data_IF_194889674471
#
_entry.id   IF_194889674471
#
_cell.length_a   1.000
_cell.length_b   1.000
_cell.length_c   1.000
_cell.angle_alpha   90.00
_cell.angle_beta   90.00
_cell.angle_gamma   90.00
#
_symmetry.space_group_name_H-M   'P 1'
#
loop_
_entity.id
_entity.type
_entity.pdbx_description
1 polymer ?
#
# COMPACT_ATOMS: atom_id res chain seq x y z
N UNK A 1 -92.44 13.37 7.20
CA UNK A 1 -91.77 12.32 7.59
C UNK A 1 -90.40 11.34 6.37
N UNK A 2 -90.12 12.39 5.39
CA UNK A 2 -88.78 12.34 5.18
C UNK A 2 -87.57 12.56 5.63
N UNK A 3 -87.21 12.75 6.69
CA UNK A 3 -86.06 13.06 7.29
C UNK A 3 -85.57 12.25 8.41
N UNK A 4 -86.70 11.17 8.84
CA UNK A 4 -85.89 10.14 9.65
C UNK A 4 -85.39 8.67 9.44
N UNK A 5 -85.90 9.25 8.18
CA UNK A 5 -84.99 7.58 7.50
C UNK A 5 -83.86 8.01 7.08
N UNK A 6 -83.42 9.17 6.25
CA UNK A 6 -82.05 9.16 6.30
C UNK A 6 -80.68 8.90 7.18
N UNK A 7 -81.45 9.46 8.52
CA UNK A 7 -80.34 9.13 9.64
C UNK A 7 -80.18 7.88 10.38
N UNK A 8 -81.14 6.82 10.11
CA UNK A 8 -80.71 5.43 10.65
C UNK A 8 -79.80 4.48 9.27
N UNK A 9 -80.32 5.05 8.47
CA UNK A 9 -79.03 4.62 7.13
C UNK A 9 -77.50 5.14 7.46
N UNK A 10 -77.43 6.45 7.64
CA UNK A 10 -75.82 6.55 7.76
C UNK A 10 -75.75 6.29 9.14
N UNK A 11 -76.19 5.70 10.13
CA UNK A 11 -75.99 5.19 11.37
C UNK A 11 -75.33 4.20 11.24
N UNK A 12 -75.94 3.28 10.34
CA UNK A 12 -75.30 1.48 10.14
C UNK A 12 -74.64 1.56 9.04
N UNK A 13 -74.47 3.04 8.04
CA UNK A 13 -72.74 2.36 7.68
C UNK A 13 -71.48 2.87 8.12
N UNK A 14 -71.39 3.59 9.64
CA UNK A 14 -70.57 4.14 10.11
C UNK A 14 -69.99 2.77 11.10
N UNK A 15 -71.29 1.98 11.13
CA UNK A 15 -70.87 0.47 12.05
C UNK A 15 -70.03 -0.68 10.85
N UNK A 16 -69.97 -0.58 9.43
CA UNK A 16 -69.24 -1.40 8.99
C UNK A 16 -68.04 -1.30 8.88
N UNK A 17 -67.79 -0.13 8.82
CA UNK A 17 -65.91 0.33 8.77
C UNK A 17 -65.55 0.43 9.99
N UNK A 18 -65.61 0.03 11.20
CA UNK A 18 -65.47 -0.43 12.44
C UNK A 18 -64.58 -1.97 12.38
N UNK A 19 -65.11 -2.82 11.33
CA UNK A 19 -64.79 -4.37 11.55
C UNK A 19 -63.94 -4.45 9.87
N UNK A 20 -63.44 -3.86 9.11
CA UNK A 20 -62.56 -3.96 8.36
C UNK A 20 -60.81 -4.03 8.70
N UNK A 21 -60.63 -5.31 8.18
CA UNK A 21 -59.08 -5.69 8.74
C UNK A 21 -58.24 -4.95 8.11
N UNK A 22 -57.39 -4.58 9.48
CA UNK A 22 -56.42 -3.53 9.28
C UNK A 22 -55.68 -3.77 8.44
N UNK A 23 -55.00 -3.97 6.86
CA UNK A 23 -53.76 -4.44 6.66
C UNK A 23 -53.09 -4.18 7.12
N UNK A 24 -52.04 -5.37 7.99
CA UNK A 24 -50.76 -5.18 8.91
C UNK A 24 -49.76 -5.57 8.15
N UNK A 25 -49.14 -3.83 7.34
CA UNK A 25 -48.35 -3.80 6.85
C UNK A 25 -47.29 -4.76 7.61
N UNK A 26 -46.71 -5.98 6.55
CA UNK A 26 -45.80 -6.83 7.06
C UNK A 26 -44.62 -6.17 7.42
N UNK A 27 -43.97 -5.37 7.89
CA UNK A 27 -42.81 -5.10 8.35
C UNK A 27 -41.89 -5.79 8.26
N UNK A 28 -41.10 -6.16 7.05
CA UNK A 28 -40.27 -7.11 7.21
C UNK A 28 -38.98 -6.69 8.18
N UNK A 29 -38.73 -7.99 9.44
CA UNK A 29 -37.71 -7.47 10.62
C UNK A 29 -36.69 -8.21 9.71
N UNK A 30 -36.48 -8.09 8.30
CA UNK A 30 -35.05 -9.04 7.90
C UNK A 30 -34.15 -7.34 8.56
N UNK A 31 -33.74 -7.93 9.60
CA UNK A 31 -31.87 -7.36 10.09
C UNK A 31 -31.62 -6.98 8.23
N UNK A 32 -31.37 -5.77 7.65
CA UNK A 32 -30.52 -5.89 7.21
C UNK A 32 -29.09 -5.93 7.74
N UNK A 33 -28.93 -6.96 7.41
CA UNK A 33 -27.37 -7.68 7.67
C UNK A 33 -26.71 -6.90 6.83
N UNK A 34 -25.75 -5.18 7.41
CA UNK A 34 -24.73 -4.74 6.73
C UNK A 34 -23.85 -5.56 5.70
N UNK A 35 -23.70 -5.48 4.93
CA UNK A 35 -22.92 -5.86 4.19
C UNK A 35 -21.30 -6.08 4.58
N UNK A 36 -20.98 -7.37 4.75
CA UNK A 36 -19.48 -7.86 5.16
C UNK A 36 -18.79 -6.89 4.39
N UNK A 37 -17.71 -5.92 5.00
CA UNK A 37 -16.85 -5.66 4.36
C UNK A 37 -15.45 -6.63 3.35
N UNK A 38 -16.29 -7.78 4.04
CA UNK A 38 -14.59 -9.05 3.49
C UNK A 38 -15.39 -9.24 2.20
N UNK A 39 -17.36 -9.18 1.70
CA UNK A 39 -17.16 -9.41 0.57
C UNK A 39 -16.86 -8.18 -0.43
N UNK A 40 -16.72 -7.05 -0.41
CA UNK A 40 -16.15 -6.29 -0.85
C UNK A 40 -14.59 -6.26 -0.90
N UNK A 41 -13.57 -6.59 -0.43
CA UNK A 41 -12.20 -6.85 -0.17
C UNK A 41 -11.84 -8.06 -1.07
N UNK A 42 -12.62 -9.06 -0.80
CA UNK A 42 -12.50 -10.46 -1.48
C UNK A 42 -13.03 -11.46 -2.79
N UNK A 43 -12.26 -11.87 -3.15
CA UNK A 43 -12.64 -12.05 -4.20
C UNK A 43 -13.17 -13.77 -3.81
N UNK A 44 -14.15 -14.44 -3.89
CA UNK A 44 -14.70 -15.84 -3.44
C UNK A 44 -14.30 -16.44 -4.73
N UNK A 45 -14.35 -16.27 -6.28
CA UNK A 45 -14.48 -17.31 -7.26
C UNK A 45 -13.44 -17.43 -7.60
N UNK A 46 -11.77 -17.02 -7.49
CA UNK A 46 -10.88 -17.49 -7.21
C UNK A 46 -10.00 -17.61 -6.12
N UNK A 47 -9.02 -18.30 -6.01
CA UNK A 47 -8.06 -18.81 -4.72
C UNK A 47 -6.25 -18.47 -5.30
N UNK A 48 -5.84 -17.96 -4.22
CA UNK A 48 -3.94 -17.10 -4.36
C UNK A 48 -3.61 -18.07 -4.62
N UNK A 49 -2.58 -17.52 -5.63
CA UNK A 49 -1.40 -18.49 -6.03
C UNK A 49 -0.38 -18.88 -4.79
N UNK A 50 -0.18 -18.13 -4.05
CA UNK A 50 0.81 -18.51 -3.34
C UNK A 50 0.12 -19.52 -1.74
N UNK A 51 -1.29 -18.78 -1.80
CA UNK A 51 -1.74 -19.24 -0.35
C UNK A 51 -2.97 -20.29 -0.97
N UNK A 52 -3.06 -21.26 -1.26
CA UNK A 52 -4.06 -21.79 -2.63
C UNK A 52 -5.14 -22.28 -1.47
N UNK A 53 -5.49 -22.09 -0.41
CA UNK A 53 -6.69 -22.16 0.79
C UNK A 53 -7.36 -21.36 0.84
N UNK A 54 -6.69 -19.67 0.82
CA UNK A 54 -7.31 -18.34 1.25
C UNK A 54 -7.60 -17.61 -0.49
N UNK A 55 -9.19 -17.42 -0.75
CA UNK A 55 -9.23 -16.46 -1.77
C UNK A 55 -8.70 -15.37 -1.82
N UNK A 56 -8.42 -14.91 -3.53
CA UNK A 56 -7.49 -13.72 -3.50
C UNK A 56 -7.93 -12.47 -3.75
N UNK A 57 -7.28 -11.26 -2.94
CA UNK A 57 -7.58 -10.07 -3.34
C UNK A 57 -8.41 -9.83 -4.49
N UNK A 58 -9.16 -8.64 -4.15
CA UNK A 58 -9.68 -8.04 -5.26
C UNK A 58 -9.38 -7.41 -6.06
N UNK A 59 -7.83 -6.42 -5.93
CA UNK A 59 -7.02 -5.98 -6.22
C UNK A 59 -5.82 -6.62 -6.68
N UNK A 60 -5.58 -7.86 -6.82
CA UNK A 60 -4.76 -8.75 -7.13
C UNK A 60 -5.16 -9.59 -8.39
N UNK A 61 -4.98 -8.97 -9.51
CA UNK A 61 -5.32 -9.60 -10.77
C UNK A 61 -4.25 -10.26 -11.79
N UNK A 62 -2.82 -10.10 -11.38
CA UNK A 62 -1.65 -11.35 -11.83
C UNK A 62 -1.02 -10.41 -13.22
N UNK A 63 -1.87 -9.26 -13.25
CA UNK A 63 -1.06 -8.22 -14.11
C UNK A 63 0.88 -7.43 -13.76
N UNK A 64 0.40 -7.33 -12.31
CA UNK A 64 1.86 -6.56 -12.15
C UNK A 64 2.69 -7.60 -11.85
N UNK A 65 4.03 -6.98 -12.38
CA UNK A 65 5.54 -8.19 -11.95
C UNK A 65 5.69 -8.19 -10.89
N UNK A 66 6.09 -9.56 -10.73
CA UNK A 66 6.00 -10.46 -9.40
C UNK A 66 4.93 -10.67 -8.39
N UNK A 67 3.50 -10.43 -8.99
CA UNK A 67 2.61 -10.93 -8.50
C UNK A 67 2.30 -12.31 -8.55
N UNK A 68 1.78 -12.53 -6.97
CA UNK A 68 1.63 -14.55 -7.25
C UNK A 68 0.39 -14.28 -6.32
N UNK A 69 -0.16 -13.62 -5.92
CA UNK A 69 -1.21 -12.91 -4.98
C UNK A 69 -1.02 -13.28 -3.46
N UNK A 70 -0.20 -13.32 -3.28
CA UNK A 70 0.72 -13.15 -1.95
C UNK A 70 0.12 -11.78 -1.38
N UNK A 71 -1.16 -12.12 -0.63
CA UNK A 71 -1.52 -10.78 0.18
C UNK A 71 -2.33 -11.52 1.73
N UNK A 72 -1.96 -12.91 2.56
CA UNK A 72 -2.89 -13.32 3.68
C UNK A 72 -3.95 -12.68 4.27
N UNK A 73 -3.32 -10.83 4.16
CA UNK A 73 -3.67 -10.07 5.57
C UNK A 73 -4.89 -8.96 4.74
N UNK A 74 -4.96 -9.30 3.13
CA UNK A 74 -5.83 -7.99 2.66
C UNK A 74 -5.31 -6.60 2.43
N UNK A 75 -4.25 -6.27 2.77
CA UNK A 75 -3.64 -5.32 2.86
C UNK A 75 -3.81 -4.35 1.82
N UNK A 76 -4.09 -5.23 0.02
CA UNK A 76 -4.08 -4.57 -1.13
C UNK A 76 -5.55 -4.20 -1.22
N UNK A 77 -6.21 -4.50 -0.74
CA UNK A 77 -7.86 -4.43 -0.34
C UNK A 77 -8.58 -3.19 0.68
N UNK A 78 -7.56 -2.44 1.32
CA UNK A 78 -8.21 -1.72 2.48
C UNK A 78 -8.37 -0.67 1.60
N UNK A 79 -10.12 -0.06 1.51
CA UNK A 79 -10.39 1.03 1.03
C UNK A 79 -10.45 2.70 1.80
N UNK A 80 -8.76 3.23 1.61
CA UNK A 80 -8.55 3.95 2.27
C UNK A 80 -7.78 4.93 1.24
N UNK A 81 -7.56 5.46 1.25
CA UNK A 81 -6.28 6.68 0.11
C UNK A 81 -5.28 7.10 1.02
N UNK A 82 -4.53 6.55 0.70
CA UNK A 82 -2.54 6.26 1.47
C UNK A 82 -1.97 7.82 1.06
N UNK A 83 -2.60 8.62 0.19
CA UNK A 83 -1.88 9.64 -0.67
C UNK A 83 -2.34 11.15 0.81
N UNK A 84 -3.02 10.67 1.91
CA UNK A 84 -3.75 11.19 2.49
C UNK A 84 -2.98 11.79 3.73
N UNK A 85 -1.53 10.56 4.01
CA UNK A 85 -0.30 11.08 4.60
C UNK A 85 0.41 12.06 4.01
N UNK A 86 0.92 12.24 2.66
CA UNK A 86 1.60 13.59 1.86
C UNK A 86 0.42 14.70 1.77
N UNK A 87 -1.03 14.38 1.02
CA UNK A 87 -1.60 15.80 1.09
C UNK A 87 -3.08 15.51 2.04
N UNK A 88 -3.35 16.31 3.29
CA UNK A 88 -4.45 15.87 3.86
C UNK A 88 -5.66 16.22 3.54
N UNK A 89 -6.30 14.72 3.39
CA UNK A 89 -7.88 14.48 2.59
C UNK A 89 -8.65 15.69 2.48
N UNK A 90 -8.53 17.02 3.48
CA UNK A 90 -9.36 17.67 4.13
C UNK A 90 -9.00 19.20 2.91
N UNK A 91 -7.57 18.56 2.00
CA UNK A 91 -7.46 20.37 1.50
C UNK A 91 -8.11 20.12 0.31
N UNK A 92 -8.38 19.25 -0.33
CA UNK A 92 -9.29 18.85 -1.49
C UNK A 92 -9.98 17.65 -2.05
N UNK A 93 -11.02 17.65 -2.68
CA UNK A 93 -11.06 16.40 -2.62
C UNK A 93 -10.82 15.68 -4.38
N UNK A 94 -10.20 14.19 -4.18
CA UNK A 94 -9.45 13.96 -5.38
C UNK A 94 -9.69 12.75 -5.02
N UNK A 95 -9.92 12.23 -6.14
CA UNK A 95 -9.95 10.75 -7.04
C UNK A 95 -9.97 9.33 -6.13
N UNK A 96 -8.53 9.86 -5.49
CA UNK A 96 -7.87 9.15 -4.60
C UNK A 96 -6.89 8.11 -5.45
N UNK A 97 -5.23 7.97 -4.57
CA UNK A 97 -4.72 6.68 -4.93
C UNK A 97 -5.51 5.11 -4.67
N UNK A 98 -5.47 4.41 -5.64
CA UNK A 98 -5.68 3.14 -5.44
C UNK A 98 -4.73 2.27 -4.37
N UNK A 99 -5.55 1.89 -3.41
CA UNK A 99 -4.15 1.29 -2.72
C UNK A 99 -3.24 0.27 -2.87
N UNK A 100 -3.35 -0.92 -4.03
CA UNK A 100 -2.35 -1.03 -4.68
C UNK A 100 -1.60 -0.26 -5.20
N UNK A 101 -1.62 0.47 -5.96
CA UNK A 101 -0.40 1.32 -6.29
C UNK A 101 -0.15 2.17 -5.22
N UNK A 102 -0.42 2.34 -4.30
CA UNK A 102 0.96 3.08 -3.06
C UNK A 102 1.63 2.06 -2.46
N UNK A 103 1.05 0.74 -2.23
CA UNK A 103 2.13 -0.46 -2.03
C UNK A 103 2.39 -0.98 -2.70
N UNK A 104 2.29 -0.48 -4.05
CA UNK A 104 3.71 -1.11 -5.66
C UNK A 104 4.39 -0.21 -4.99
N UNK A 105 4.64 0.97 -5.57
CA UNK A 105 5.46 2.53 -5.20
C UNK A 105 6.25 2.21 -3.60
N UNK A 106 5.78 1.75 -2.86
CA UNK A 106 6.25 1.50 -1.24
C UNK A 106 7.00 0.72 -1.44
N UNK A 107 6.73 -0.75 -1.97
CA UNK A 107 7.46 -1.99 -2.42
C UNK A 107 8.62 -2.39 -3.03
N UNK A 108 8.53 -0.98 -4.28
CA UNK A 108 9.75 -0.75 -5.12
C UNK A 108 10.98 0.17 -4.46
N UNK A 109 10.15 0.81 -3.56
CA UNK A 109 11.69 1.87 -2.79
C UNK A 109 11.85 1.33 -1.75
N UNK A 110 11.25 0.72 -0.45
CA UNK A 110 11.50 -0.01 0.26
C UNK A 110 13.17 -1.26 -0.73
N UNK A 111 12.86 -2.23 -1.70
CA UNK A 111 13.68 -3.29 -2.59
C UNK A 111 14.56 -2.12 -2.77
N UNK A 112 14.67 -1.01 -3.64
CA UNK A 112 15.74 -0.16 -3.88
C UNK A 112 16.69 0.01 -2.64
N UNK A 113 15.99 0.64 -1.88
CA UNK A 113 16.87 1.21 -0.49
C UNK A 113 17.79 -0.29 -0.14
N UNK A 114 16.91 -1.20 -0.15
CA UNK A 114 17.41 -2.55 0.58
C UNK A 114 18.76 -2.86 -0.11
N UNK A 115 18.41 -3.08 -1.68
CA UNK A 115 19.48 -3.61 -2.15
C UNK A 115 20.56 -2.27 -2.43
N UNK A 116 20.67 -1.07 -2.23
CA UNK A 116 21.80 -0.32 -1.82
C UNK A 116 22.34 -0.21 -0.64
N UNK A 117 21.42 -0.71 0.29
CA UNK A 117 21.86 -0.80 1.71
C UNK A 117 22.90 -2.46 1.93
N UNK A 118 22.34 -2.86 1.56
CA UNK A 118 22.88 -4.09 1.38
C UNK A 118 24.66 -4.56 0.95
N UNK A 119 24.38 -3.89 -0.51
CA UNK A 119 25.67 -3.50 -1.11
C UNK A 119 26.61 -2.67 -0.66
N UNK A 120 26.16 -1.65 -0.10
CA UNK A 120 26.81 -0.58 0.71
C UNK A 120 27.29 -0.59 2.22
N UNK A 121 26.57 -1.64 2.82
CA UNK A 121 27.20 -2.28 4.20
C UNK A 121 28.08 -3.03 4.25
N UNK A 122 28.05 -4.16 3.16
CA UNK A 122 29.06 -5.24 3.11
C UNK A 122 30.80 -4.64 2.17
N UNK A 123 30.08 -3.44 1.10
CA UNK A 123 31.38 -2.67 0.59
C UNK A 123 32.11 -1.57 1.88
N UNK A 124 31.45 -1.25 2.72
CA UNK A 124 31.67 -0.27 3.78
C UNK A 124 32.52 -0.80 4.49
N UNK A 125 32.46 -1.97 4.91
CA UNK A 125 33.33 -3.03 5.43
C UNK A 125 34.70 -3.69 4.74
N UNK A 126 34.63 -3.80 3.92
CA UNK A 126 35.89 -3.76 2.75
C UNK A 126 36.60 -2.71 2.44
N UNK A 127 35.75 -1.97 1.78
CA UNK A 127 36.48 -0.49 1.23
C UNK A 127 36.08 0.46 1.69
N UNK A 128 36.73 1.27 2.18
CA UNK A 128 36.75 2.58 2.59
C UNK A 128 36.79 3.99 1.41
N UNK A 129 36.15 5.70 1.69
CA UNK A 129 36.04 6.39 0.80
C UNK A 129 37.49 6.65 1.23
N UNK A 130 38.65 7.27 0.00
CA UNK A 130 39.53 8.27 0.52
C UNK A 130 39.74 9.31 1.18
N UNK A 131 38.71 9.76 2.33
CA UNK A 131 39.26 10.91 3.39
C UNK A 131 39.02 9.83 4.83
N UNK A 132 39.98 11.05 5.37
CA UNK A 132 40.72 10.70 6.71
C UNK A 132 39.70 9.88 7.80
N UNK A 133 38.72 10.70 7.87
CA UNK A 133 37.27 10.81 8.56
C UNK A 133 36.20 9.61 8.42
N UNK A 134 36.58 8.68 7.23
CA UNK A 134 36.01 7.67 7.25
C UNK A 134 37.37 6.55 6.89
N UNK A 135 38.31 6.55 7.82
CA UNK A 135 39.13 5.87 7.69
C UNK A 135 39.16 4.64 8.75
N UNK A 136 39.34 3.52 8.48
CA UNK A 136 38.96 2.15 9.54
C UNK A 136 39.77 2.86 10.99
N UNK A 137 40.15 3.64 11.33
CA UNK A 137 40.52 4.12 12.53
C UNK A 137 39.42 4.92 13.04
N UNK A 138 38.78 5.95 12.21
CA UNK A 138 37.92 6.74 12.65
C UNK A 138 36.34 5.75 12.42
N UNK A 139 36.05 4.87 11.91
CA UNK A 139 35.15 3.95 12.06
C UNK A 139 35.38 2.61 11.89
N UNK A 140 35.17 2.35 13.22
CA UNK A 140 35.86 0.32 13.64
C UNK A 140 34.97 -0.30 12.41
N UNK A 141 33.29 -0.17 12.73
CA UNK A 141 32.43 -0.90 12.55
C UNK A 141 31.03 -0.32 11.40
N UNK A 142 31.16 -1.12 10.43
CA UNK A 142 29.73 -0.34 9.68
C UNK A 142 27.86 -0.17 10.61
N UNK A 143 28.27 -1.33 11.61
CA UNK A 143 27.08 -1.10 12.64
C UNK A 143 27.36 0.53 13.46
N UNK A 144 28.01 0.92 14.42
CA UNK A 144 28.95 2.19 14.54
C UNK A 144 28.72 3.34 13.37
N UNK A 145 29.04 3.12 12.35
CA UNK A 145 29.17 4.37 11.02
C UNK A 145 27.82 5.55 11.42
N UNK A 146 27.16 4.83 11.77
CA UNK A 146 25.80 5.49 11.59
C UNK A 146 25.70 6.39 12.71
N UNK A 147 26.35 6.23 13.98
CA UNK A 147 26.32 7.54 14.93
C UNK A 147 27.30 8.29 15.04
N UNK A 148 28.74 7.91 14.54
CA UNK A 148 30.23 8.31 14.40
C UNK A 148 29.66 9.16 13.43
N UNK A 149 28.93 9.13 12.32
CA UNK A 149 29.04 9.70 11.28
C UNK A 149 27.74 10.63 11.66
N UNK A 150 26.81 10.78 12.13
CA UNK A 150 25.50 11.92 12.48
C UNK A 150 26.83 12.78 13.70
N UNK A 151 27.46 12.49 14.20
CA UNK A 151 28.02 12.94 14.89
C UNK A 151 28.69 14.18 14.70
N UNK A 152 29.60 13.57 13.44
CA UNK A 152 30.35 14.26 12.30
C UNK A 152 29.73 15.45 11.63
N UNK A 153 28.37 15.23 11.53
CA UNK A 153 27.11 15.95 10.71
C UNK A 153 27.52 15.15 9.28
N UNK A 154 28.00 14.64 8.88
CA UNK A 154 27.94 13.94 7.14
C UNK A 154 26.13 13.72 7.12
N UNK A 155 25.57 12.95 7.94
CA UNK A 155 24.56 12.12 7.98
C UNK A 155 23.33 13.18 7.76
N UNK A 156 23.69 14.06 8.50
CA UNK A 156 22.23 15.62 8.60
C UNK A 156 22.51 15.98 7.06
N UNK A 157 23.82 15.84 6.52
CA UNK A 157 23.39 16.70 4.96
C UNK A 157 23.30 15.41 4.16
N UNK A 158 23.43 14.06 4.24
CA UNK A 158 22.16 13.55 3.42
C UNK A 158 20.81 12.94 3.48
N UNK A 159 20.76 13.26 4.74
CA UNK A 159 19.33 13.60 5.12
C UNK A 159 18.72 14.49 4.33
N UNK A 160 19.03 15.85 4.69
CA UNK A 160 18.91 16.50 3.90
C UNK A 160 18.45 17.09 2.10
N UNK A 161 19.66 16.01 1.39
CA UNK A 161 19.85 15.56 0.18
C UNK A 161 18.84 14.79 -0.12
N UNK A 162 18.50 13.59 0.24
CA UNK A 162 17.51 12.80 0.46
C UNK A 162 15.94 13.38 0.73
N UNK A 163 16.27 14.21 1.75
CA UNK A 163 14.47 15.06 1.58
C UNK A 163 14.69 15.82 0.56
N UNK A 164 15.28 16.56 0.30
CA UNK A 164 14.88 17.05 -1.25
C UNK A 164 13.96 16.37 -2.24
N UNK A 165 14.77 15.02 -2.36
CA UNK A 165 14.58 14.24 -3.69
C UNK A 165 12.95 13.40 -3.09
N UNK A 166 12.84 13.22 -2.02
CA UNK A 166 11.36 12.67 -1.25
C UNK A 166 10.71 13.89 -1.51
N UNK A 167 10.72 15.00 -1.07
CA UNK A 167 9.82 16.23 -1.24
C UNK A 167 9.09 16.27 -2.69
N UNK A 168 10.32 16.02 -3.87
CA UNK A 168 10.03 15.93 -5.07
C UNK A 168 9.22 14.83 -5.86
N UNK A 169 9.83 13.85 -4.87
CA UNK A 169 8.98 12.55 -5.25
C UNK A 169 7.54 12.49 -4.64
N UNK A 170 7.32 12.88 -4.02
CA UNK A 170 6.23 12.95 -2.84
C UNK A 170 4.70 14.09 -3.14
N UNK A 171 5.49 14.76 -4.12
CA UNK A 171 4.29 15.34 -5.07
C UNK A 171 4.19 14.85 -6.24
N UNK A 172 4.68 14.13 -7.27
CA UNK A 172 4.90 13.13 -8.29
C UNK A 172 3.24 12.26 -7.06
N UNK A 173 3.30 11.77 -6.63
CA UNK A 173 2.25 10.93 -5.97
C UNK A 173 0.99 11.92 -5.66
N UNK A 174 1.01 12.78 -5.07
CA UNK A 174 0.11 13.57 -4.94
C UNK A 174 -0.22 14.20 -6.71
N UNK A 175 -0.05 14.25 -7.47
CA UNK A 175 -0.19 14.48 -9.15
C UNK A 175 -0.87 13.55 -9.63
N UNK A 176 -0.31 11.79 -8.91
CA UNK A 176 -1.20 10.81 -9.42
C UNK A 176 -3.05 10.83 -8.65
N UNK A 177 -2.23 11.04 -7.46
CA UNK A 177 -3.77 11.00 -6.73
C UNK A 177 -4.98 12.27 -7.07
N UNK A 178 -4.71 12.72 -7.58
CA UNK A 178 -5.42 13.95 -8.85
C UNK A 178 -5.81 13.84 -10.24
N UNK A 179 -5.12 12.80 -10.60
CA UNK A 179 -5.42 11.88 -11.90
C UNK A 179 -4.75 13.28 -12.97
N UNK A 180 -4.08 13.66 -12.53
CA UNK A 180 -3.35 14.61 -13.70
C UNK A 180 -2.08 13.63 -14.04
N UNK A 181 -1.60 12.40 -13.74
CA UNK A 181 -0.34 11.87 -14.21
C UNK A 181 -0.86 10.13 -14.08
N UNK A 182 -0.43 9.82 -15.48
CA UNK A 182 -0.61 8.62 -15.65
C UNK A 182 0.19 7.60 -15.88
N UNK A 183 1.83 7.82 -14.77
CA UNK A 183 2.55 7.75 -14.26
C UNK A 183 2.46 6.19 -13.45
N UNK A 184 3.65 5.51 -14.11
CA UNK A 184 3.46 3.93 -13.53
C UNK A 184 4.26 4.03 -11.59
N UNK A 185 3.55 3.06 -11.34
CA UNK A 185 4.04 3.00 -9.90
C UNK A 185 5.39 2.45 -9.92
N UNK A 186 6.38 3.13 -9.24
CA UNK A 186 8.04 3.17 -9.41
C UNK A 186 8.53 3.86 -10.50
N UNK A 187 7.99 4.27 -11.26
CA UNK A 187 8.68 4.31 -12.66
C UNK A 187 9.22 6.03 -12.30
N UNK A 188 10.45 6.45 -12.43
CA UNK A 188 11.08 7.84 -12.59
C UNK A 188 11.57 8.52 -13.84
N UNK A 189 11.18 7.57 -14.84
CA UNK A 189 11.91 7.98 -16.05
C UNK A 189 13.68 8.01 -15.76
N UNK A 190 14.18 7.19 -14.69
CA UNK A 190 15.32 7.21 -14.54
C UNK A 190 16.16 5.67 -15.01
N UNK A 191 15.76 5.87 -16.80
CA UNK A 191 16.31 4.48 -17.02
C UNK A 191 17.23 4.47 -18.23
N UNK A 192 18.27 5.99 -18.24
CA UNK A 192 19.15 6.06 -18.97
C UNK A 192 19.39 5.45 -20.73
N UNK A 193 17.80 5.37 -20.81
CA UNK A 193 17.76 4.67 -22.73
C UNK A 193 17.91 2.78 -22.64
N UNK A 194 17.79 2.59 -21.26
CA UNK A 194 18.25 1.07 -21.32
C UNK A 194 17.08 0.20 -21.90
N UNK A 195 15.56 0.57 -21.49
CA UNK A 195 14.50 0.43 -22.04
C UNK A 195 14.23 0.28 -23.00
N UNK A 196 14.55 1.19 -23.76
CA UNK A 196 14.19 1.86 -25.37
C UNK A 196 14.40 0.59 -26.18
N UNK A 197 13.52 0.41 -26.93
CA UNK A 197 13.40 -0.83 -27.72
C UNK A 197 13.18 -2.44 -27.41
N UNK A 198 13.37 -2.42 -26.03
CA UNK A 198 12.34 -3.49 -25.18
C UNK A 198 11.56 -4.09 -25.59
N UNK A 199 10.62 -5.48 -25.72
CA UNK A 199 9.52 -5.71 -26.07
C UNK A 199 8.92 -5.51 -24.49
N UNK A 200 7.50 -5.23 -24.36
CA UNK A 200 6.63 -5.79 -23.05
C UNK A 200 6.76 -6.54 -22.33
N UNK A 201 7.27 -7.87 -22.99
CA UNK A 201 7.57 -9.42 -22.43
C UNK A 201 8.71 -9.38 -21.38
N UNK A 202 10.06 -8.87 -22.19
CA UNK A 202 11.22 -8.31 -21.62
C UNK A 202 11.19 -7.33 -20.32
N UNK A 203 10.64 -6.18 -20.69
CA UNK A 203 10.12 -4.90 -19.80
C UNK A 203 9.81 -5.64 -18.50
N UNK A 204 8.56 -6.41 -18.12
CA UNK A 204 7.45 -7.36 -17.59
C UNK A 204 8.75 -8.28 -17.00
N UNK A 205 9.90 -8.55 -17.63
CA UNK A 205 10.75 -9.58 -17.18
C UNK A 205 11.81 -9.16 -16.28
N UNK A 206 12.28 -7.81 -17.07
CA UNK A 206 13.49 -6.90 -15.94
C UNK A 206 12.16 -6.50 -14.88
N UNK A 207 11.15 -5.91 -14.96
CA UNK A 207 10.86 -5.47 -13.74
C UNK A 207 10.21 -6.62 -12.77
N UNK A 208 10.04 -7.40 -13.22
CA UNK A 208 9.98 -9.21 -11.75
C UNK A 208 11.46 -9.15 -11.58
N UNK A 209 12.58 -9.13 -11.98
CA UNK A 209 13.55 -9.39 -11.56
C UNK A 209 14.39 -8.14 -10.68
N UNK A 210 14.04 -6.93 -11.04
CA UNK A 210 13.93 -5.91 -9.91
C UNK A 210 13.31 -5.88 -8.85
N UNK A 211 12.02 -6.09 -8.57
CA UNK A 211 11.23 -6.78 -7.21
C UNK A 211 11.52 -8.23 -6.61
N UNK A 212 12.08 -9.59 -7.69
CA UNK A 212 12.42 -10.44 -6.30
C UNK A 212 13.71 -10.01 -5.76
N UNK A 213 14.52 -9.23 -6.88
CA UNK A 213 16.14 -9.04 -6.19
C UNK A 213 16.28 -8.01 -4.87
N UNK A 214 14.94 -7.02 -5.20
CA UNK A 214 14.26 -6.08 -3.58
C UNK A 214 13.99 -6.94 -2.40
N UNK A 215 13.10 -8.15 -2.96
CA UNK A 215 12.57 -9.06 -1.90
C UNK A 215 13.46 -9.35 -0.80
N UNK A 216 14.41 -10.07 -1.88
CA UNK A 216 15.45 -11.11 -1.15
C UNK A 216 16.43 -9.78 -0.61
N UNK A 217 16.77 -8.58 -0.79
CA UNK A 217 17.69 -7.58 -0.14
C UNK A 217 16.84 -6.78 1.34
N UNK A 218 15.03 -6.73 0.77
CA UNK A 218 15.20 -6.91 2.34
C UNK A 218 14.64 -7.14 3.49
N UNK A 219 14.75 -8.89 3.04
CA UNK A 219 15.54 -9.68 3.98
C UNK A 219 16.65 -9.20 4.17
N UNK A 220 17.68 -9.79 3.38
CA UNK A 220 19.06 -9.81 3.35
C UNK A 220 19.56 -8.59 4.69
N UNK A 221 19.00 -7.57 4.72
CA UNK A 221 19.51 -6.53 5.39
C UNK A 221 18.52 -6.35 6.59
N UNK A 222 17.50 -7.04 6.84
CA UNK A 222 16.80 -7.19 8.34
C UNK A 222 18.04 -7.89 8.51
N UNK A 223 18.14 -9.25 8.00
CA UNK A 223 19.20 -10.28 9.00
C UNK A 223 20.28 -9.52 9.17
N UNK A 224 21.30 -8.78 8.43
CA UNK A 224 22.43 -8.37 8.74
C UNK A 224 22.65 -7.27 10.05
N UNK A 225 21.49 -6.76 10.05
CA UNK A 225 21.38 -5.59 10.74
C UNK A 225 20.80 -5.70 12.07
N UNK A 226 20.14 -7.39 11.96
CA UNK A 226 20.09 -7.69 13.42
C UNK A 226 21.23 -8.99 14.11
N UNK A 227 21.61 -9.50 13.45
CA UNK A 227 22.90 -10.28 13.63
C UNK A 227 23.89 -9.20 14.34
N UNK A 228 24.35 -7.86 13.38
CA UNK A 228 25.15 -7.37 13.67
C UNK A 228 24.87 -6.31 14.94
N UNK A 229 23.37 -5.90 15.36
CA UNK A 229 23.32 -5.79 16.98
C UNK A 229 23.27 -6.51 17.90
N UNK A 230 23.26 -8.01 17.43
CA UNK A 230 23.46 -8.95 18.64
C UNK A 230 25.03 -9.81 18.61
N UNK A 231 25.75 -8.81 18.18
CA UNK A 231 27.14 -9.03 18.89
C UNK A 231 28.43 -9.49 17.50
N UNK A 232 27.53 -9.78 15.99
CA UNK A 232 28.31 -10.24 14.71
C UNK A 232 28.84 -8.94 14.36
N UNK A 233 29.17 -8.02 14.80
CA UNK A 233 29.72 -6.49 13.63
C UNK A 233 30.31 -6.87 12.57
N UNK A 234 31.37 -7.84 12.18
CA UNK A 234 32.34 -7.95 11.14
C UNK A 234 31.56 -8.95 10.08
N UNK A 235 32.28 -8.71 8.88
CA UNK A 235 31.79 -9.96 8.00
C UNK A 235 32.58 -11.34 8.04
N UNK A 236 32.35 -12.50 8.39
CA UNK A 236 30.94 -12.61 7.68
C UNK A 236 29.90 -12.72 9.17
N UNK A 237 28.64 -12.25 9.38
CA UNK A 237 27.91 -11.50 10.34
C UNK A 237 27.53 -13.06 11.12
N UNK A 238 27.64 -13.91 11.13
CA UNK A 238 27.80 -15.26 12.02
C UNK A 238 28.60 -15.86 12.81
#
# INVERSE_FOLDING_TARGET
MKSFSALVVAAMAASASAFAPTATKSTSTALKAEERLWNSMVDKTQRSKAVPYLPRPINLDGTLPGDQGFDPFYLSSIPKNFAGFIQPPSWEETKGIPTLYWMREAEAKHGRMAMLAVVGWIVADSIRLPFSQFSFDAIPNSYNAHNILVEQGTMVVFLHALGLVEVCNGAALVQVSKGESDREAADFGFDGGYLKGKTEAQIFKLKTQEINNGRLAMLAFGGIATQTALGHPDFPYF
#
